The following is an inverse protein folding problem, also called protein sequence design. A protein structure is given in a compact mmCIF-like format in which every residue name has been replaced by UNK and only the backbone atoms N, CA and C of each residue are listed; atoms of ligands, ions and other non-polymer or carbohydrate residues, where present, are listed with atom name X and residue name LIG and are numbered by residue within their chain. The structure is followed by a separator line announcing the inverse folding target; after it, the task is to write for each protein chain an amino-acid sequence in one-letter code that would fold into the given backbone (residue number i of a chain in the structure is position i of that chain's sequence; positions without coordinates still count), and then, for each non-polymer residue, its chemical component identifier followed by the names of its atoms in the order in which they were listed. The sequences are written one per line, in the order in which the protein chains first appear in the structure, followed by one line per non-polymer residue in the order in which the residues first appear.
data_IF_930930672392
#
_entry.id   IF_930930672392
#
_cell.length_a   1.000
_cell.length_b   1.000
_cell.length_c   1.000
_cell.angle_alpha   90.00
_cell.angle_beta   90.00
_cell.angle_gamma   90.00
#
_symmetry.space_group_name_H-M   'P 1'
#
loop_
_entity.id
_entity.type
_entity.pdbx_description
1 polymer ?
#
# COMPACT_ATOMS: atom_id res chain seq x y z
N UNK A 1 3.93 -11.97 -27.50
CA UNK A 1 3.06 -11.40 -26.18
C UNK A 1 3.73 -10.55 -25.58
N UNK A 2 3.23 -9.71 -24.61
CA UNK A 2 3.98 -8.37 -24.27
C UNK A 2 4.68 -8.86 -23.03
N UNK A 3 6.00 -8.14 -22.77
CA UNK A 3 6.51 -8.39 -21.82
C UNK A 3 5.03 -7.92 -20.46
N UNK A 4 5.55 -8.61 -19.39
CA UNK A 4 4.70 -7.68 -17.88
C UNK A 4 5.93 -7.86 -17.03
N UNK A 5 7.21 -7.44 -17.13
CA UNK A 5 8.04 -6.38 -16.70
C UNK A 5 7.16 -5.31 -16.28
N UNK A 6 8.07 -5.04 -14.83
CA UNK A 6 7.00 -3.30 -14.13
C UNK A 6 8.30 -2.24 -14.26
N UNK A 7 9.38 -2.32 -15.79
CA UNK A 7 10.08 -1.44 -15.98
C UNK A 7 8.93 -1.08 -17.09
N UNK A 8 8.29 -1.46 -18.22
CA UNK A 8 7.24 -1.04 -19.10
C UNK A 8 6.29 -0.41 -18.52
N UNK A 9 5.71 -0.72 -17.30
CA UNK A 9 4.51 0.19 -17.09
C UNK A 9 5.04 1.12 -16.52
N UNK A 10 6.66 1.84 -16.18
CA UNK A 10 7.02 2.95 -15.49
C UNK A 10 7.31 3.73 -16.93
N UNK A 11 7.95 2.71 -18.24
CA UNK A 11 8.08 4.01 -18.74
C UNK A 11 7.84 3.89 -20.08
N UNK A 12 6.46 3.21 -20.47
CA UNK A 12 5.73 3.70 -21.64
C UNK A 12 4.94 4.83 -21.52
N UNK A 13 5.10 5.77 -22.47
CA UNK A 13 4.47 7.16 -22.62
C UNK A 13 3.03 6.95 -22.62
N UNK A 14 1.96 7.74 -21.29
CA UNK A 14 0.80 7.67 -21.42
C UNK A 14 -0.11 7.79 -22.76
N UNK A 15 -0.80 7.11 -23.10
CA UNK A 15 -1.69 6.89 -23.98
C UNK A 15 -1.76 8.62 -24.60
N UNK A 16 -1.59 8.63 -26.01
CA UNK A 16 -2.28 10.21 -26.54
C UNK A 16 -3.78 10.19 -26.41
N UNK A 17 -4.21 9.95 -26.07
CA UNK A 17 -6.21 10.02 -25.88
C UNK A 17 -6.36 11.39 -25.82
N UNK A 18 -7.28 12.04 -26.89
CA UNK A 18 -7.57 13.90 -27.30
C UNK A 18 -8.36 14.12 -25.58
N UNK A 19 -7.85 15.40 -25.95
CA UNK A 19 -8.22 16.60 -24.53
C UNK A 19 -9.36 16.88 -24.71
N UNK A 20 -10.67 16.47 -25.63
CA UNK A 20 -12.00 16.35 -25.27
C UNK A 20 -12.46 14.59 -24.56
N UNK A 21 -12.00 13.63 -25.15
CA UNK A 21 -12.23 12.47 -24.74
C UNK A 21 -11.76 12.32 -23.21
N UNK A 22 -10.74 13.12 -22.95
CA UNK A 22 -10.51 13.00 -21.82
C UNK A 22 -10.95 13.57 -20.26
N UNK A 23 -11.45 14.24 -20.75
CA UNK A 23 -12.38 15.28 -19.60
C UNK A 23 -13.97 14.42 -19.71
N UNK A 24 -14.19 13.85 -20.96
CA UNK A 24 -15.90 13.21 -20.80
C UNK A 24 -15.81 12.16 -20.13
N UNK A 25 -14.54 11.47 -20.00
CA UNK A 25 -14.12 10.29 -19.21
C UNK A 25 -14.00 10.37 -18.02
N UNK A 26 -13.43 11.51 -17.52
CA UNK A 26 -13.03 12.03 -16.22
C UNK A 26 -14.20 12.59 -15.48
N UNK A 27 -15.21 12.85 -16.09
CA UNK A 27 -16.66 13.47 -15.88
C UNK A 27 -17.56 12.43 -16.08
N UNK A 28 -17.99 11.61 -16.66
CA UNK A 28 -18.14 10.29 -16.42
C UNK A 28 -18.13 9.45 -15.14
N UNK A 29 -16.76 9.22 -14.84
CA UNK A 29 -16.63 8.88 -13.31
C UNK A 29 -16.50 9.34 -12.53
N UNK A 30 -16.22 10.98 -12.09
CA UNK A 30 -17.45 11.87 -11.06
C UNK A 30 -18.44 11.90 -11.18
N UNK A 31 -19.31 11.30 -12.09
CA UNK A 31 -21.04 12.02 -12.10
C UNK A 31 -21.03 10.18 -11.62
N UNK A 32 -20.34 9.14 -11.66
CA UNK A 32 -20.78 7.87 -10.82
C UNK A 32 -20.92 7.70 -9.30
N UNK A 33 -21.76 8.07 -8.25
CA UNK A 33 -21.97 7.36 -6.98
C UNK A 33 -20.70 6.61 -6.23
N UNK A 34 -20.04 6.52 -5.61
CA UNK A 34 -19.86 5.42 -4.50
C UNK A 34 -20.06 5.24 -4.05
N UNK A 35 -20.24 3.41 -3.61
CA UNK A 35 -21.34 2.99 -2.84
C UNK A 35 -20.64 2.00 -1.98
N UNK A 36 -19.93 2.43 -1.19
CA UNK A 36 -19.14 1.44 0.60
C UNK A 36 -20.09 0.50 1.13
N UNK A 37 -20.00 -0.46 -0.08
CA UNK A 37 -20.76 -1.94 0.22
C UNK A 37 -20.07 -2.68 1.50
N UNK A 38 -18.71 -2.70 1.54
CA UNK A 38 -18.25 -3.52 2.35
C UNK A 38 -17.72 -2.41 3.96
N UNK A 39 -17.78 -1.52 3.88
CA UNK A 39 -17.74 -0.53 4.80
C UNK A 39 -16.39 -0.32 5.55
N UNK A 40 -15.63 0.07 4.38
CA UNK A 40 -14.29 0.36 4.73
C UNK A 40 -13.83 1.97 5.40
N UNK A 41 -14.98 2.57 5.09
CA UNK A 41 -14.79 4.10 5.48
C UNK A 41 -15.61 4.47 7.06
N UNK A 42 -14.69 4.83 7.80
CA UNK A 42 -14.94 5.15 9.18
C UNK A 42 -15.71 6.52 9.02
N UNK A 43 -16.22 7.15 9.92
CA UNK A 43 -16.67 8.88 10.31
C UNK A 43 -15.53 8.89 10.92
N UNK A 44 -14.87 10.59 10.81
CA UNK A 44 -14.04 11.15 11.46
C UNK A 44 -14.96 11.32 13.18
N UNK A 45 -16.20 11.35 13.34
CA UNK A 45 -16.38 10.73 14.90
C UNK A 45 -16.65 9.50 15.28
N UNK A 46 -16.15 8.51 14.19
CA UNK A 46 -15.78 7.19 15.40
C UNK A 46 -14.55 6.93 15.08
N UNK A 47 -13.69 7.49 14.09
CA UNK A 47 -12.16 7.33 14.31
C UNK A 47 -11.46 7.72 15.32
N UNK A 48 -10.97 6.55 16.22
CA UNK A 48 -10.44 6.95 17.58
C UNK A 48 -8.86 6.96 17.39
N UNK A 49 -8.03 8.14 17.24
CA UNK A 49 -6.78 8.23 17.07
C UNK A 49 -6.10 7.02 17.90
N UNK A 50 -4.97 6.83 17.07
CA UNK A 50 -4.15 5.52 17.48
C UNK A 50 -3.15 6.52 18.45
N UNK A 51 -3.17 6.42 19.55
CA UNK A 51 -2.12 6.73 20.70
C UNK A 51 -0.43 6.30 20.38
N UNK A 52 0.21 6.73 19.96
CA UNK A 52 1.58 6.87 20.20
C UNK A 52 1.37 6.61 21.66
N UNK A 53 2.52 6.12 22.33
CA UNK A 53 3.04 4.86 23.12
C UNK A 53 3.22 6.08 24.43
N UNK A 54 3.03 7.04 24.38
CA UNK A 54 3.60 8.15 25.98
C UNK A 54 1.96 8.42 26.45
N UNK A 55 1.95 7.76 27.81
CA UNK A 55 0.38 7.79 28.67
C UNK A 55 0.28 9.43 29.34
N UNK A 56 -0.03 10.27 28.71
CA UNK A 56 -0.13 11.55 29.18
C UNK A 56 -1.28 12.58 28.45
N UNK A 57 -2.42 12.14 28.99
CA UNK A 57 -3.44 12.89 28.92
C UNK A 57 -3.40 14.93 28.94
N UNK A 58 -3.64 14.73 27.46
CA UNK A 58 -3.99 16.46 27.48
C UNK A 58 -3.54 17.21 25.89
N UNK A 59 -4.29 17.44 25.56
CA UNK A 59 -4.11 18.54 24.26
C UNK A 59 -3.76 18.08 23.15
N UNK A 60 -4.59 18.01 22.17
CA UNK A 60 -4.75 17.79 20.28
C UNK A 60 -4.19 18.78 19.62
N UNK A 61 -3.48 20.18 20.35
CA UNK A 61 -3.00 21.26 19.54
C UNK A 61 -1.15 20.78 19.25
N UNK A 62 -1.20 20.94 17.52
CA UNK A 62 0.05 21.17 16.95
C UNK A 62 1.45 20.64 17.57
N UNK A 63 1.66 19.44 17.29
CA UNK A 63 2.72 18.75 17.06
C UNK A 63 3.16 17.86 15.87
N UNK A 64 3.45 18.63 15.21
CA UNK A 64 3.82 18.06 13.36
C UNK A 64 5.46 17.37 13.50
N UNK A 65 4.90 15.96 14.05
CA UNK A 65 6.22 15.29 13.32
C UNK A 65 6.52 15.17 11.92
N UNK A 66 8.06 15.71 12.08
CA UNK A 66 8.81 14.72 10.88
C UNK A 66 7.87 13.88 10.42
N UNK A 67 8.04 13.41 8.97
CA UNK A 67 7.23 11.86 8.75
C UNK A 67 8.81 11.35 8.50
N UNK A 68 9.50 10.58 9.37
CA UNK A 68 10.74 10.02 9.68
C UNK A 68 10.79 8.31 8.56
N UNK A 69 10.89 9.34 7.25
CA UNK A 69 10.81 8.02 6.48
C UNK A 69 12.84 7.33 6.74
N UNK A 70 12.46 6.14 7.71
CA UNK A 70 13.65 5.45 8.25
C UNK A 70 13.72 4.34 7.83
N UNK A 71 14.33 4.28 6.49
CA UNK A 71 14.89 2.86 5.96
C UNK A 71 15.66 2.51 7.04
N UNK A 72 15.78 1.48 7.60
CA UNK A 72 17.34 0.66 7.80
C UNK A 72 16.64 -0.83 7.95
N UNK A 73 17.80 -1.57 7.12
CA UNK A 73 17.84 -2.83 7.06
C UNK A 73 18.55 -3.08 8.76
N UNK A 74 18.44 -5.13 8.40
CA UNK A 74 19.19 -5.36 9.20
C UNK A 74 18.79 -5.70 11.07
N UNK A 75 18.76 -6.44 11.96
CA UNK A 75 18.71 -7.63 12.25
C UNK A 75 19.18 -8.18 13.94
N UNK A 76 18.75 -9.47 14.31
CA UNK A 76 19.14 -10.79 13.98
C UNK A 76 18.89 -11.29 15.23
N UNK A 77 18.64 -12.68 15.83
CA UNK A 77 17.71 -13.90 15.33
C UNK A 77 16.42 -14.02 15.83
N UNK A 78 15.41 -15.16 15.45
CA UNK A 78 14.90 -16.20 16.28
C UNK A 78 14.60 -16.29 17.87
N UNK A 79 12.90 -16.08 17.54
CA UNK A 79 12.65 -17.50 18.07
C UNK A 79 11.29 -17.58 18.41
N UNK A 80 10.20 -18.46 17.58
CA UNK A 80 9.06 -19.11 17.76
C UNK A 80 8.06 -18.14 16.88
N UNK A 81 6.79 -19.13 16.73
CA UNK A 81 5.59 -18.40 15.37
C UNK A 81 4.48 -18.10 15.41
N UNK A 82 3.65 -17.51 14.54
CA UNK A 82 2.91 -17.01 14.16
C UNK A 82 2.65 -17.27 13.10
N UNK A 83 2.87 -17.80 11.80
CA UNK A 83 2.55 -17.83 10.55
C UNK A 83 0.99 -17.43 10.04
N UNK A 84 0.88 -16.49 8.88
CA UNK A 84 -0.45 -15.78 8.17
C UNK A 84 -0.59 -17.55 7.48
N UNK A 85 -1.88 -17.93 7.70
CA UNK A 85 -2.59 -18.71 7.13
C UNK A 85 -2.91 -19.03 5.45
N UNK A 86 -2.42 -17.94 4.76
CA UNK A 86 -2.79 -17.56 3.19
C UNK A 86 -1.14 -17.29 2.90
N UNK A 87 -0.32 -18.18 2.35
CA UNK A 87 1.27 -17.63 2.23
C UNK A 87 1.97 -18.75 1.90
N UNK A 88 1.86 -20.13 0.58
CA UNK A 88 2.35 -20.96 0.39
C UNK A 88 3.77 -20.15 -1.13
N UNK A 89 4.34 -20.10 -0.93
CA UNK A 89 5.00 -19.99 -2.20
C UNK A 89 6.43 -20.60 -1.80
N UNK A 90 6.32 -22.41 -2.31
CA UNK A 90 7.83 -23.44 -2.21
C UNK A 90 8.43 -22.63 -3.66
N UNK A 91 9.90 -22.05 -2.78
CA UNK A 91 11.48 -21.74 -3.34
C UNK A 91 11.72 -23.01 -3.55
N UNK A 92 11.29 -23.89 -4.90
CA UNK A 92 12.12 -25.11 -4.81
C UNK A 92 13.93 -24.91 -5.12
N UNK A 93 14.44 -25.11 -4.43
CA UNK A 93 15.59 -25.50 -4.42
C UNK A 93 16.64 -26.19 -4.96
N UNK A 94 17.42 -25.68 -6.27
CA UNK A 94 18.24 -26.26 -7.29
C UNK A 94 19.66 -26.63 -6.44
N UNK A 95 19.55 -28.07 -6.11
CA UNK A 95 20.63 -29.17 -5.21
C UNK A 95 21.49 -29.42 -6.45
N UNK A 96 22.48 -28.18 -6.65
CA UNK A 96 24.16 -28.89 -7.30
C UNK A 96 24.61 -29.80 -6.91
N UNK A 97 25.05 -30.86 -6.69
CA UNK A 97 25.45 -32.19 -6.37
C UNK A 97 26.84 -32.02 -7.36
N UNK A 98 28.09 -31.81 -6.83
CA UNK A 98 28.93 -32.25 -7.47
C UNK A 98 29.19 -33.78 -6.98
N UNK A 99 30.41 -34.36 -8.14
CA UNK A 99 31.18 -35.78 -7.98
C UNK A 99 31.91 -36.08 -9.34
#
# INVERSE_FOLDING_TARGET
MADLSLVDALTDPPPEIEGEIKRDFIATLEAEPYDDTVGETVEKTEYIPLMDGDEKIGNPESKKKPCSDTSQADGIPSSKPTLLANGDHGMAANITTEA
#
